data_IF_629805959457
#
_entry.id   IF_629805959457
#
_cell.length_a   1.000
_cell.length_b   1.000
_cell.length_c   1.000
_cell.angle_alpha   90.00
_cell.angle_beta   90.00
_cell.angle_gamma   90.00
#
_symmetry.space_group_name_H-M   'P 1'
#
loop_
_entity.id
_entity.type
_entity.pdbx_description
1 polymer ?
#
# COMPACT_ATOMS: atom_id res chain seq x y z
N UNK A 1 -17.47 -24.75 -19.74
CA UNK A 1 -17.11 -24.25 -18.70
C UNK A 1 -17.61 -23.01 -18.39
N UNK A 2 -18.30 -22.31 -17.15
CA UNK A 2 -18.64 -21.28 -16.82
C UNK A 2 -17.74 -20.69 -16.43
N UNK A 3 -16.66 -19.72 -16.56
CA UNK A 3 -16.12 -18.58 -16.10
C UNK A 3 -17.06 -18.05 -14.91
N UNK A 4 -16.79 -19.06 -13.62
CA UNK A 4 -17.37 -17.71 -11.99
C UNK A 4 -16.59 -16.77 -11.80
N UNK A 5 -17.20 -15.35 -12.64
CA UNK A 5 -16.61 -14.14 -11.60
C UNK A 5 -17.11 -14.44 -10.28
N UNK A 6 -15.75 -14.56 -9.54
CA UNK A 6 -16.15 -14.00 -8.01
C UNK A 6 -15.59 -12.30 -7.88
N UNK A 7 -17.02 -11.93 -7.91
CA UNK A 7 -17.11 -10.41 -7.34
C UNK A 7 -16.69 -10.39 -5.50
N UNK A 8 -15.72 -10.08 -5.40
CA UNK A 8 -14.47 -10.10 -4.04
C UNK A 8 -15.03 -8.30 -4.22
N UNK A 9 -15.90 -8.06 -3.41
CA UNK A 9 -16.43 -7.09 -2.80
C UNK A 9 -15.36 -6.42 -1.91
N UNK A 10 -14.56 -5.45 -2.26
CA UNK A 10 -13.03 -5.10 -1.71
C UNK A 10 -13.56 -4.11 -0.97
N UNK A 11 -14.35 -4.33 0.33
CA UNK A 11 -14.79 -3.11 1.36
C UNK A 11 -13.45 -2.77 1.69
N UNK A 12 -13.33 -1.52 1.03
CA UNK A 12 -12.47 0.01 1.24
C UNK A 12 -12.87 -0.15 2.60
N UNK A 13 -11.47 -0.34 3.68
CA UNK A 13 -11.52 -0.21 5.18
C UNK A 13 -11.92 1.28 5.31
N UNK A 14 -11.30 2.24 4.44
CA UNK A 14 -11.49 3.68 4.94
C UNK A 14 -12.86 3.66 4.57
N UNK A 15 -13.55 3.68 3.69
CA UNK A 15 -15.14 3.66 3.13
C UNK A 15 -15.98 2.86 4.38
N UNK A 16 -16.00 1.79 4.80
CA UNK A 16 -16.53 1.11 5.54
C UNK A 16 -16.44 1.72 7.11
N UNK A 17 -15.20 2.69 7.35
CA UNK A 17 -15.03 3.29 8.62
C UNK A 17 -15.50 4.61 8.33
N UNK A 18 -15.74 5.13 7.50
CA UNK A 18 -16.15 6.48 7.11
C UNK A 18 -17.76 6.46 7.29
N UNK A 19 -18.85 5.46 6.52
CA UNK A 19 -19.56 5.26 6.75
C UNK A 19 -20.39 5.07 8.15
N UNK A 20 -19.57 4.76 8.99
CA UNK A 20 -19.71 4.16 10.40
C UNK A 20 -19.37 5.24 11.55
N UNK A 21 -18.61 6.04 10.94
CA UNK A 21 -18.19 7.26 11.84
C UNK A 21 -19.41 8.23 11.21
N UNK A 22 -20.11 8.53 10.13
CA UNK A 22 -20.84 9.30 9.26
C UNK A 22 -22.19 8.65 10.31
N UNK A 23 -22.63 7.84 10.13
CA UNK A 23 -23.85 7.08 10.95
C UNK A 23 -23.54 7.28 12.17
N UNK A 24 -22.55 7.42 13.19
CA UNK A 24 -22.69 7.86 14.58
C UNK A 24 -22.51 9.20 15.01
N UNK A 25 -22.04 9.94 13.99
CA UNK A 25 -22.10 11.90 14.07
C UNK A 25 -23.68 11.83 14.17
N UNK A 26 -23.88 10.98 13.22
CA UNK A 26 -25.82 11.11 13.05
C UNK A 26 -26.95 10.99 13.54
N UNK A 27 -26.30 10.04 14.74
CA UNK A 27 -26.50 9.17 15.67
C UNK A 27 -26.95 9.96 16.55
N UNK A 28 -25.06 10.59 17.06
CA UNK A 28 -25.28 11.80 18.28
C UNK A 28 -25.97 12.88 18.05
N UNK A 29 -25.89 13.76 16.59
CA UNK A 29 -26.93 14.70 16.53
C UNK A 29 -28.47 14.26 16.92
N UNK A 30 -28.65 13.58 16.53
CA UNK A 30 -30.33 12.82 16.58
C UNK A 30 -30.36 12.96 17.96
N UNK A 31 -29.63 12.15 18.82
CA UNK A 31 -30.06 12.17 19.86
C UNK A 31 -30.27 13.32 20.77
N UNK A 32 -29.00 14.12 20.59
CA UNK A 32 -28.87 15.27 21.19
C UNK A 32 -30.67 16.42 21.06
N UNK A 33 -31.04 16.43 19.97
CA UNK A 33 -32.37 16.88 19.46
C UNK A 33 -33.12 16.02 20.31
N UNK A 34 -33.59 15.02 20.07
CA UNK A 34 -34.90 14.12 20.50
C UNK A 34 -34.50 13.49 21.47
N UNK A 35 -33.52 12.70 21.74
CA UNK A 35 -33.73 11.83 23.00
C UNK A 35 -33.35 12.62 24.63
N UNK A 36 -32.66 14.00 24.18
CA UNK A 36 -32.65 14.83 25.55
C UNK A 36 -31.51 14.06 26.20
N UNK A 37 -32.03 14.42 27.85
CA UNK A 37 -31.34 13.48 28.78
C UNK A 37 -31.08 11.81 28.64
N UNK A 38 -32.15 10.81 28.34
CA UNK A 38 -32.51 9.63 28.11
C UNK A 38 -31.27 9.13 27.61
N UNK A 39 -30.33 8.53 28.36
CA UNK A 39 -29.34 7.43 28.10
C UNK A 39 -29.46 6.50 27.26
N UNK A 40 -31.12 5.74 27.64
CA UNK A 40 -31.45 4.81 26.56
C UNK A 40 -32.62 4.90 25.22
N UNK A 41 -32.64 6.45 25.14
CA UNK A 41 -33.10 7.18 23.71
C UNK A 41 -32.15 5.80 22.56
N UNK A 42 -32.84 5.39 21.41
CA UNK A 42 -32.21 5.02 20.59
C UNK A 42 -33.04 5.12 19.19
N UNK A 43 -31.72 5.78 18.39
CA UNK A 43 -31.84 6.03 17.04
C UNK A 43 -32.56 4.89 16.07
N UNK A 44 -33.90 5.53 15.24
CA UNK A 44 -34.50 4.55 14.39
C UNK A 44 -34.01 4.24 13.38
N UNK A 45 -32.67 4.89 12.92
CA UNK A 45 -31.66 4.01 11.83
C UNK A 45 -31.45 3.05 12.49
N UNK A 46 -30.29 3.08 13.16
CA UNK A 46 -29.40 2.15 13.46
C UNK A 46 -29.42 1.22 14.90
N UNK A 47 -30.65 1.88 15.31
CA UNK A 47 -30.76 1.15 16.73
C UNK A 47 -30.32 1.25 17.46
N UNK A 48 -28.87 2.44 17.49
CA UNK A 48 -28.07 2.41 18.61
C UNK A 48 -28.33 3.44 19.29
N UNK A 49 -28.01 3.18 20.99
CA UNK A 49 -27.78 4.65 21.85
C UNK A 49 -26.51 5.74 21.61
N UNK A 50 -26.65 6.70 22.57
CA UNK A 50 -25.84 7.48 22.56
C UNK A 50 -24.62 7.20 22.52
N UNK A 51 -24.18 6.37 23.62
CA UNK A 51 -22.68 5.42 24.13
C UNK A 51 -22.55 4.59 23.01
N UNK A 52 -23.01 4.16 22.54
CA UNK A 52 -22.86 2.50 21.13
C UNK A 52 -22.34 3.42 19.92
N UNK A 53 -23.12 5.09 19.92
CA UNK A 53 -22.72 5.59 18.38
C UNK A 53 -20.70 6.43 19.25
N UNK A 54 -20.99 6.88 19.81
CA UNK A 54 -19.16 7.47 20.36
C UNK A 54 -18.59 5.94 20.30
N UNK A 55 -18.95 4.65 20.75
CA UNK A 55 -18.02 4.00 20.67
C UNK A 55 -17.73 3.53 19.31
N UNK A 56 -18.74 3.19 18.27
CA UNK A 56 -18.65 3.11 17.10
C UNK A 56 -17.82 4.13 15.87
N UNK A 57 -17.78 5.27 16.64
CA UNK A 57 -16.75 6.68 15.86
C UNK A 57 -15.59 6.34 16.50
N UNK A 58 -15.42 5.88 17.91
CA UNK A 58 -13.80 6.03 18.29
C UNK A 58 -13.58 4.65 17.46
N UNK A 59 -13.82 3.31 17.27
CA UNK A 59 -13.67 2.29 16.75
C UNK A 59 -13.39 2.24 15.05
N UNK A 60 -14.37 3.55 14.43
CA UNK A 60 -14.21 3.78 12.97
C UNK A 60 -12.47 4.61 12.92
N UNK A 61 -12.63 5.65 13.86
CA UNK A 61 -11.23 6.08 14.31
C UNK A 61 -10.04 4.99 14.15
N UNK A 62 -10.39 4.36 14.89
CA UNK A 62 -8.87 3.93 15.24
C UNK A 62 -8.62 2.65 13.84
N UNK A 63 -9.53 2.10 13.47
CA UNK A 63 -9.76 1.40 12.41
C UNK A 63 -9.03 2.15 10.57
N UNK A 64 -9.34 3.63 10.81
CA UNK A 64 -8.38 4.43 9.97
C UNK A 64 -7.00 4.86 10.29
N UNK A 65 -6.87 4.78 11.42
CA UNK A 65 -5.34 4.92 11.95
C UNK A 65 -4.51 4.14 11.62
N UNK A 66 -5.15 2.48 12.27
CA UNK A 66 -4.19 1.22 11.28
C UNK A 66 -4.15 1.60 10.45
N UNK A 67 -5.09 1.63 9.75
CA UNK A 67 -5.10 1.45 7.83
C UNK A 67 -4.42 2.60 7.35
N UNK A 68 -4.36 3.79 7.76
CA UNK A 68 -3.43 4.61 7.77
C UNK A 68 -1.63 4.57 8.14
N UNK A 69 -1.51 3.74 9.08
CA UNK A 69 -0.11 3.61 8.99
C UNK A 69 0.06 1.84 8.41
N UNK A 70 -0.56 0.94 8.37
CA UNK A 70 0.17 0.26 7.03
C UNK A 70 0.07 0.54 5.78
N UNK A 71 -0.52 1.55 5.17
CA UNK A 71 -0.23 1.97 3.98
C UNK A 71 1.13 3.09 3.67
N UNK A 72 1.18 4.04 5.51
CA UNK A 72 2.45 4.14 5.19
C UNK A 72 3.68 3.34 5.16
N UNK A 73 3.83 1.54 6.07
CA UNK A 73 5.04 0.70 5.69
C UNK A 73 4.82 0.01 5.02
N UNK A 74 3.81 -0.24 4.15
CA UNK A 74 3.99 -0.60 2.82
C UNK A 74 5.08 0.47 1.69
N UNK A 75 4.38 1.90 1.97
CA UNK A 75 5.09 2.53 0.70
C UNK A 75 6.50 2.84 1.13
N UNK A 76 7.19 2.25 2.53
CA UNK A 76 8.36 2.72 3.10
C UNK A 76 9.34 1.25 2.43
N UNK A 77 8.62 0.14 2.61
CA UNK A 77 9.31 -1.26 1.77
C UNK A 77 9.10 -1.08 0.93
N UNK A 78 7.92 -0.12 -0.25
CA UNK A 78 8.56 -0.20 -1.20
C UNK A 78 9.29 0.40 -1.71
N UNK A 79 10.12 1.88 -0.96
CA UNK A 79 10.96 2.29 -1.49
C UNK A 79 11.99 2.05 -0.84
N UNK A 80 12.24 1.14 -0.24
CA UNK A 80 13.80 0.34 -0.06
C UNK A 80 13.81 -0.58 -0.95
N UNK A 81 12.56 -1.19 -1.59
CA UNK A 81 12.57 -2.30 -2.23
C UNK A 81 13.03 -1.24 -4.12
N UNK A 82 12.46 -0.35 -3.76
CA UNK A 82 13.16 0.48 -5.60
C UNK A 82 14.41 0.63 -5.05
N UNK A 83 14.91 1.35 -4.08
CA UNK A 83 16.28 1.58 -3.92
C UNK A 83 17.45 0.52 -3.75
N UNK A 84 16.84 -0.51 -3.64
CA UNK A 84 18.00 -2.13 -3.64
C UNK A 84 17.98 -2.35 -5.00
N UNK A 85 16.58 -2.47 -6.33
CA UNK A 85 16.48 -2.45 -7.42
C UNK A 85 17.45 -1.80 -7.82
N UNK A 86 17.53 -0.53 -7.76
CA UNK A 86 18.35 0.59 -8.42
C UNK A 86 20.04 0.69 -8.36
N UNK A 87 20.46 0.06 -6.67
CA UNK A 87 21.14 -0.74 -6.53
C UNK A 87 21.87 -1.42 -7.11
N UNK A 88 21.11 -2.50 -7.15
CA UNK A 88 21.51 -3.64 -8.14
C UNK A 88 21.85 -3.60 -9.96
N UNK A 89 20.66 -2.49 -10.39
CA UNK A 89 20.80 -2.18 -11.91
C UNK A 89 22.01 -1.48 -12.23
N UNK A 90 22.55 -0.40 -10.83
CA UNK A 90 23.85 0.48 -11.30
C UNK A 90 25.19 -0.92 -11.40
N UNK A 91 25.16 -1.61 -10.31
CA UNK A 91 26.05 -2.59 -10.23
C UNK A 91 26.09 -3.59 -11.37
N UNK A 92 25.33 -3.83 -11.87
CA UNK A 92 25.39 -4.71 -13.53
C UNK A 92 25.68 -3.94 -14.47
N UNK A 93 24.89 -2.79 -14.65
CA UNK A 93 25.31 -1.96 -15.61
C UNK A 93 27.44 -1.77 -15.53
N UNK A 94 27.55 -1.36 -14.34
CA UNK A 94 29.06 -0.96 -14.20
C UNK A 94 30.26 -2.62 -14.35
N UNK A 95 29.45 -3.63 -14.28
CA UNK A 95 29.56 -4.72 -14.63
C UNK A 95 29.72 -5.34 -15.87
N UNK A 96 28.63 -4.56 -16.48
CA UNK A 96 28.34 -5.10 -18.06
C UNK A 96 29.52 -4.44 -18.93
N UNK A 97 29.71 -2.77 -18.52
CA UNK A 97 30.98 -1.81 -19.01
C UNK A 97 32.65 -2.75 -18.91
N UNK A 98 33.04 -3.63 -17.55
CA UNK A 98 34.01 -3.74 -17.78
C UNK A 98 34.29 -5.20 -18.24
N UNK A 99 33.38 -5.73 -18.46
CA UNK A 99 33.11 -6.92 -19.38
C UNK A 99 33.52 -6.55 -21.19
N UNK A 100 32.76 -5.55 -21.28
CA UNK A 100 32.82 -5.07 -22.49
C UNK A 100 34.20 -4.24 -22.59
N UNK A 101 34.96 -3.62 -21.90
CA UNK A 101 36.39 -3.10 -22.06
C UNK A 101 37.17 -4.25 -21.80
N UNK A 102 37.00 -5.24 -21.35
CA UNK A 102 38.19 -6.09 -21.09
C UNK A 102 37.58 -7.13 -22.07
N UNK A 103 36.44 -7.51 -22.90
CA UNK A 103 36.48 -8.32 -24.23
C UNK A 103 36.83 -7.37 -25.53
N UNK A 104 36.50 -6.30 -25.41
CA UNK A 104 37.35 -4.98 -26.73
C UNK A 104 38.77 -5.17 -26.36
N UNK A 105 39.70 -4.93 -24.74
CA UNK A 105 40.98 -5.34 -24.78
C UNK A 105 41.76 -6.58 -25.51
N UNK A 106 40.93 -7.56 -25.25
CA UNK A 106 41.19 -9.15 -25.61
C UNK A 106 41.10 -8.86 -27.55
N UNK A 107 40.19 -8.56 -27.56
CA UNK A 107 39.90 -8.50 -29.63
C UNK A 107 41.17 -7.92 -30.10
N UNK A 108 41.46 -6.50 -29.46
CA UNK A 108 43.11 -5.69 -29.66
C UNK A 108 44.45 -6.48 -29.58
N UNK A 109 44.40 -7.59 -28.59
CA UNK A 109 45.56 -8.47 -28.72
C UNK A 109 45.48 -9.62 -29.26
N UNK A 110 44.54 -10.09 -30.02
CA UNK A 110 44.53 -11.18 -30.98
C UNK A 110 45.16 -10.34 -32.51
N UNK A 111 44.13 -9.00 -32.25
CA UNK A 111 44.27 -8.52 -33.89
C UNK A 111 46.30 -7.76 -34.17
N UNK A 112 46.45 -7.64 -32.82
CA UNK A 112 48.13 -7.19 -32.54
C UNK A 112 49.11 -7.99 -32.87
N UNK A 113 48.48 -9.53 -32.37
CA UNK A 113 49.40 -10.43 -32.40
C UNK A 113 50.25 -10.84 -33.70
N UNK A 114 51.51 -10.70 -34.08
CA UNK A 114 52.09 -10.40 -35.42
C UNK A 114 51.86 -12.09 -35.93
N UNK A 115 51.40 -12.22 -37.20
CA UNK A 115 51.47 -13.60 -37.29
C UNK A 115 52.72 -13.75 -37.93
N UNK A 116 53.43 -15.30 -36.96
CA UNK A 116 54.05 -16.05 -37.39
C UNK A 116 54.16 -16.70 -38.28
N UNK A 117 54.65 -16.02 -39.38
CA UNK A 117 54.46 -16.53 -40.66
C UNK A 117 56.36 -17.38 -40.44
N UNK A 118 56.08 -18.45 -40.16
CA UNK A 118 57.68 -19.17 -40.30
C UNK A 118 57.52 -19.17 -41.85
N UNK A 119 58.45 -18.94 -42.42
CA UNK A 119 59.16 -19.39 -44.02
C UNK A 119 59.90 -20.68 -43.80
#
# INVERSE_FOLDING_TARGET
EHTHHHLKYIQNPLLHAGNKQVLGLRTLAVAKTNGGDDTNWRDPLTGWTKSDAELVIQQAQQGIDNYSNRLQQIRKINEERKEEENRLARQRLADAERRSEDAIADAWRVVLRPSRFTY
#
